data_IF_296592997942
#
_entry.id   IF_296592997942
#
_cell.length_a   1.000
_cell.length_b   1.000
_cell.length_c   1.000
_cell.angle_alpha   90.00
_cell.angle_beta   90.00
_cell.angle_gamma   90.00
#
_symmetry.space_group_name_H-M   'P 1'
#
loop_
_entity.id
_entity.type
_entity.pdbx_description
1 polymer ?
#
# COMPACT_ATOMS: atom_id res chain seq x y z
N UNK A 1 43.91 -2.08 28.07
CA UNK A 1 43.25 -3.19 27.61
C UNK A 1 41.85 -2.81 26.36
N UNK A 2 42.58 -3.35 25.47
CA UNK A 2 41.71 -2.95 24.37
C UNK A 2 41.04 -4.35 23.53
N UNK A 3 40.15 -5.11 24.40
CA UNK A 3 39.10 -6.07 23.46
C UNK A 3 38.68 -5.66 22.31
N UNK A 4 39.33 -5.73 20.87
CA UNK A 4 39.20 -5.92 19.63
C UNK A 4 38.23 -7.49 19.37
N UNK A 5 36.44 -6.74 19.40
CA UNK A 5 35.82 -8.22 18.54
C UNK A 5 35.79 -7.80 17.23
N UNK A 6 36.54 -8.69 16.53
CA UNK A 6 36.50 -9.07 14.85
C UNK A 6 35.32 -9.95 14.58
N UNK A 7 34.58 -9.40 13.46
CA UNK A 7 33.37 -10.32 13.09
C UNK A 7 33.63 -10.15 11.94
N UNK A 8 33.92 -11.84 11.38
CA UNK A 8 33.95 -12.38 10.35
C UNK A 8 32.58 -12.94 9.84
N UNK A 9 31.69 -12.25 8.95
CA UNK A 9 30.21 -12.95 8.63
C UNK A 9 30.12 -13.54 7.15
N UNK A 10 31.77 -14.23 6.53
CA UNK A 10 31.57 -15.02 5.35
C UNK A 10 33.18 -15.49 4.71
N UNK A 11 32.91 -16.69 5.40
CA UNK A 11 34.22 -17.68 4.67
C UNK A 11 33.44 -18.81 4.25
N UNK A 12 33.33 -18.47 2.62
CA UNK A 12 33.15 -19.29 2.00
C UNK A 12 33.92 -19.97 1.16
N UNK A 13 34.15 -21.53 1.52
CA UNK A 13 35.00 -22.39 0.37
C UNK A 13 33.88 -21.98 -1.41
N UNK A 14 35.09 -22.12 -2.33
CA UNK A 14 34.41 -21.88 -3.71
C UNK A 14 34.49 -23.73 -4.37
N UNK A 15 34.29 -24.77 -3.53
CA UNK A 15 34.05 -26.25 -3.46
C UNK A 15 33.98 -26.95 -2.65
N UNK A 16 32.93 -28.23 -2.67
CA UNK A 16 33.10 -28.91 -1.01
C UNK A 16 34.75 -29.62 -1.01
N UNK A 17 34.18 -29.91 -0.04
CA UNK A 17 35.54 -30.29 0.72
C UNK A 17 35.78 -29.93 2.44
N UNK A 18 36.75 -30.65 2.32
CA UNK A 18 37.14 -30.20 4.57
C UNK A 18 38.38 -28.99 4.12
N UNK A 19 37.99 -28.14 5.28
CA UNK A 19 38.87 -26.91 5.11
C UNK A 19 39.08 -27.10 6.43
N UNK A 20 40.17 -26.17 7.16
CA UNK A 20 40.62 -26.17 8.05
C UNK A 20 40.46 -24.47 8.66
N UNK A 21 40.04 -23.95 9.75
CA UNK A 21 40.20 -22.82 10.17
C UNK A 21 41.32 -22.39 10.72
N UNK A 22 42.18 -21.48 10.41
CA UNK A 22 43.25 -21.12 11.43
C UNK A 22 43.36 -19.85 11.53
N UNK A 23 43.67 -19.47 12.80
CA UNK A 23 43.86 -18.71 13.07
C UNK A 23 45.07 -17.77 13.55
N UNK A 24 45.48 -16.67 13.01
CA UNK A 24 47.06 -16.31 12.97
C UNK A 24 46.82 -14.84 13.86
N UNK A 25 47.40 -15.19 15.17
CA UNK A 25 47.76 -14.39 16.20
C UNK A 25 49.13 -13.41 16.03
N UNK A 26 49.42 -12.16 16.22
CA UNK A 26 50.69 -11.57 15.90
C UNK A 26 50.38 -10.39 16.64
N UNK A 27 51.50 -10.71 17.82
CA UNK A 27 51.78 -9.72 18.89
C UNK A 27 53.14 -9.49 19.51
N UNK A 28 53.28 -8.15 19.73
CA UNK A 28 54.73 -8.05 20.32
C UNK A 28 55.09 -8.70 21.50
N UNK A 29 56.54 -9.06 21.88
CA UNK A 29 56.61 -9.52 22.89
C UNK A 29 56.45 -9.22 24.22
N UNK A 30 55.99 -10.28 24.90
CA UNK A 30 55.46 -9.82 26.53
C UNK A 30 53.97 -9.01 26.81
N UNK A 31 53.15 -9.18 25.77
CA UNK A 31 52.24 -8.93 25.64
C UNK A 31 50.95 -9.98 25.25
N UNK A 32 50.04 -10.11 26.22
CA UNK A 32 49.24 -10.79 26.58
C UNK A 32 48.46 -12.18 25.94
N UNK A 33 47.82 -12.68 26.46
CA UNK A 33 47.35 -14.02 25.63
C UNK A 33 46.38 -13.56 24.62
N UNK A 34 46.16 -14.20 23.25
CA UNK A 34 45.12 -14.01 22.73
C UNK A 34 43.89 -15.36 22.71
N UNK A 35 42.91 -15.13 22.90
CA UNK A 35 41.72 -15.94 23.66
C UNK A 35 40.81 -15.96 22.27
N UNK A 36 40.74 -16.86 21.37
CA UNK A 36 39.62 -16.89 20.49
C UNK A 36 38.43 -18.12 21.19
N UNK A 37 37.46 -17.52 21.23
CA UNK A 37 36.11 -17.80 21.83
C UNK A 37 35.22 -17.82 20.87
N UNK A 38 33.77 -18.95 20.92
CA UNK A 38 32.30 -18.76 20.39
C UNK A 38 32.91 -18.77 18.93
N UNK A 39 33.69 -19.65 18.30
CA UNK A 39 33.70 -20.29 16.92
C UNK A 39 32.29 -20.69 16.82
N UNK A 40 31.73 -20.43 15.77
CA UNK A 40 30.59 -21.15 15.06
C UNK A 40 30.92 -21.28 13.85
N UNK A 41 30.62 -23.01 13.56
CA UNK A 41 30.93 -23.07 12.06
C UNK A 41 29.47 -23.74 12.04
N UNK A 42 29.10 -23.22 10.55
CA UNK A 42 27.63 -23.68 10.29
C UNK A 42 27.35 -22.82 8.65
N UNK A 43 25.88 -23.45 8.63
CA UNK A 43 25.87 -22.99 7.00
C UNK A 43 24.74 -21.55 7.63
N UNK A 44 24.82 -20.36 6.47
CA UNK A 44 24.09 -19.40 7.33
C UNK A 44 22.63 -19.57 6.97
N UNK A 45 21.97 -19.20 8.11
CA UNK A 45 20.29 -18.92 8.47
C UNK A 45 19.62 -18.95 7.31
N UNK A 46 20.42 -17.77 6.38
CA UNK A 46 20.11 -17.52 5.30
C UNK A 46 19.55 -17.97 3.97
N UNK A 47 20.52 -19.15 4.56
CA UNK A 47 20.13 -20.33 3.18
C UNK A 47 18.64 -21.56 3.63
N UNK A 48 17.92 -21.16 4.64
CA UNK A 48 17.01 -22.32 5.33
C UNK A 48 16.07 -21.60 5.96
N UNK A 49 16.29 -19.98 6.13
CA UNK A 49 14.72 -19.26 6.85
C UNK A 49 14.18 -19.08 5.49
N UNK A 50 12.47 -19.33 5.07
CA UNK A 50 11.93 -19.35 3.76
C UNK A 50 12.01 -17.57 3.08
N UNK A 51 12.05 -17.43 1.62
CA UNK A 51 11.84 -16.41 1.63
C UNK A 51 10.70 -15.54 1.38
N UNK A 52 10.22 -14.44 0.93
CA UNK A 52 8.94 -14.02 0.68
C UNK A 52 7.88 -14.72 0.34
N UNK A 53 6.79 -14.38 0.66
CA UNK A 53 5.42 -14.85 -0.05
C UNK A 53 5.32 -13.77 -0.97
N UNK A 54 4.69 -14.60 -2.04
CA UNK A 54 4.29 -14.42 -3.17
C UNK A 54 3.28 -13.88 -3.58
N UNK A 55 2.98 -12.95 -4.58
CA UNK A 55 1.25 -12.54 -5.25
C UNK A 55 0.39 -12.43 -4.20
N UNK A 56 1.03 -11.26 -2.96
CA UNK A 56 0.35 -10.74 -1.80
C UNK A 56 -0.87 -10.16 -2.58
N UNK A 57 -1.89 -10.08 -2.27
CA UNK A 57 -3.28 -8.95 -2.71
C UNK A 57 -3.59 -8.72 -1.72
N UNK A 58 -4.37 -7.32 -1.49
CA UNK A 58 -5.43 -7.33 -0.50
C UNK A 58 -6.30 -6.58 -1.20
N UNK A 59 -7.62 -6.98 -1.05
CA UNK A 59 -8.92 -6.53 -2.07
C UNK A 59 -9.85 -6.06 -0.46
N UNK A 60 -9.99 -4.57 -0.62
CA UNK A 60 -11.30 -4.53 0.38
C UNK A 60 -12.69 -4.46 0.08
N UNK A 61 -13.55 -4.64 1.10
CA UNK A 61 -14.66 -5.12 1.22
C UNK A 61 -15.66 -4.21 0.05
N UNK A 62 -16.60 -4.56 -0.49
CA UNK A 62 -17.20 -4.26 -1.44
C UNK A 62 -18.30 -2.98 -0.89
N UNK A 63 -18.29 -1.69 -1.45
CA UNK A 63 -19.34 -0.65 -1.18
C UNK A 63 -19.06 -0.11 0.47
N UNK A 64 -17.54 -0.13 0.44
CA UNK A 64 -17.20 0.39 1.89
C UNK A 64 -16.84 -0.98 3.41
N UNK A 65 -17.35 -1.80 3.27
CA UNK A 65 -17.42 -2.71 4.22
C UNK A 65 -15.84 -2.85 4.82
N UNK A 66 -16.14 -3.10 5.77
CA UNK A 66 -14.98 -3.17 7.38
C UNK A 66 -14.27 -4.03 6.98
N UNK A 67 -14.14 -5.00 6.00
CA UNK A 67 -13.30 -6.20 5.76
C UNK A 67 -12.29 -6.29 4.75
N UNK A 68 -10.89 -6.98 4.64
CA UNK A 68 -10.21 -7.54 3.47
C UNK A 68 -9.98 -8.97 3.34
N UNK A 69 -9.92 -9.12 1.66
CA UNK A 69 -9.68 -10.22 1.30
C UNK A 69 -8.61 -10.38 1.06
N UNK A 70 -7.50 -11.14 2.05
CA UNK A 70 -5.98 -11.37 1.93
C UNK A 70 -6.05 -12.64 0.86
N UNK A 71 -4.89 -12.40 0.33
CA UNK A 71 -4.43 -13.60 -1.01
C UNK A 71 -2.98 -13.83 -1.08
N UNK A 72 -2.55 -14.51 -1.28
CA UNK A 72 -0.68 -14.88 -1.45
C UNK A 72 -0.53 -16.30 -1.58
N UNK A 73 0.41 -16.39 -2.03
CA UNK A 73 1.30 -17.97 -2.16
C UNK A 73 2.30 -18.23 -1.29
N UNK A 74 2.53 -19.24 -0.90
CA UNK A 74 3.33 -19.54 0.30
C UNK A 74 4.85 -19.67 -0.58
N UNK A 75 5.38 -19.20 0.08
CA UNK A 75 7.33 -19.38 -0.93
C UNK A 75 7.74 -20.95 -1.01
N UNK A 76 8.46 -20.44 -2.03
CA UNK A 76 9.20 -22.14 -2.77
C UNK A 76 10.48 -21.88 -2.55
N UNK A 77 11.08 -21.22 -2.47
CA UNK A 77 12.50 -20.49 -2.44
C UNK A 77 13.07 -20.21 -0.90
N UNK A 78 14.32 -20.17 -0.16
CA UNK A 78 14.77 -19.83 0.60
C UNK A 78 15.21 -18.39 0.89
N UNK A 79 15.60 -17.66 1.48
CA UNK A 79 15.88 -16.07 1.69
C UNK A 79 17.14 -15.84 0.48
N UNK A 80 17.96 -16.84 0.13
CA UNK A 80 19.16 -16.46 -0.92
C UNK A 80 18.23 -17.02 -2.37
N UNK A 81 17.11 -17.63 -2.39
CA UNK A 81 16.68 -18.41 -4.07
C UNK A 81 16.62 -19.28 -4.06
N UNK A 82 17.45 -20.24 -3.00
CA UNK A 82 17.66 -21.95 -3.30
C UNK A 82 16.23 -22.59 -2.91
N UNK A 83 16.22 -23.76 -2.78
CA UNK A 83 14.90 -24.74 -2.80
C UNK A 83 15.00 -24.12 -1.14
N UNK A 84 13.52 -23.61 -0.65
CA UNK A 84 12.96 -23.97 0.55
C UNK A 84 12.87 -25.63 0.57
N UNK A 85 13.25 -25.82 2.00
CA UNK A 85 13.08 -27.38 2.80
C UNK A 85 12.13 -27.60 3.30
N UNK A 86 11.59 -27.00 4.10
CA UNK A 86 10.41 -27.12 4.82
C UNK A 86 9.65 -25.25 5.34
N UNK A 87 8.46 -25.79 5.22
CA UNK A 87 7.58 -24.49 6.06
C UNK A 87 6.22 -24.88 6.82
N UNK A 88 7.22 -23.84 8.31
CA UNK A 88 5.81 -24.71 8.96
C UNK A 88 4.66 -23.58 9.77
N UNK A 89 5.25 -22.52 9.60
CA UNK A 89 3.76 -21.19 9.20
C UNK A 89 3.61 -20.19 8.43
N UNK A 90 2.63 -19.75 7.93
CA UNK A 90 2.78 -18.25 7.30
C UNK A 90 1.55 -17.39 8.25
N UNK A 91 2.29 -16.19 8.63
CA UNK A 91 1.88 -14.91 9.88
C UNK A 91 1.52 -14.15 8.37
N UNK A 92 0.33 -13.25 9.19
CA UNK A 92 -0.46 -12.49 8.71
C UNK A 92 -0.70 -11.68 10.00
N UNK A 93 0.18 -10.06 9.81
CA UNK A 93 -0.58 -9.20 11.04
C UNK A 93 -0.89 -7.89 10.47
N UNK A 94 -1.61 -7.45 11.01
CA UNK A 94 -2.23 -5.83 10.28
C UNK A 94 -1.47 -5.17 11.48
N UNK A 95 -0.74 -4.24 11.39
CA UNK A 95 0.01 -3.48 12.10
C UNK A 95 0.63 -4.37 12.91
N UNK A 96 0.82 -4.02 14.33
CA UNK A 96 1.57 -5.09 15.55
C UNK A 96 0.65 -6.54 15.59
N UNK A 97 -0.91 -6.66 15.26
CA UNK A 97 -1.51 -7.24 15.16
C UNK A 97 -1.23 -8.44 14.63
N UNK A 98 -0.93 -9.48 14.68
CA UNK A 98 -1.23 -11.46 14.44
C UNK A 98 -3.04 -11.50 14.30
N UNK A 99 -3.04 -11.79 12.51
CA UNK A 99 -4.66 -11.91 12.10
C UNK A 99 -4.98 -12.76 11.87
N UNK A 100 -3.75 -13.77 11.31
CA UNK A 100 -3.99 -14.81 10.99
C UNK A 100 -2.77 -15.83 10.69
N UNK A 101 -2.73 -16.85 11.74
CA UNK A 101 -1.69 -17.83 10.84
C UNK A 101 -1.90 -19.62 9.98
N UNK A 102 -1.33 -19.13 8.87
CA UNK A 102 -1.70 -20.90 8.09
C UNK A 102 -0.82 -21.81 8.79
N UNK A 103 -0.85 -22.53 9.51
CA UNK A 103 -0.25 -23.61 9.91
C UNK A 103 0.43 -24.96 8.80
N UNK A 104 1.17 -25.37 8.84
CA UNK A 104 1.98 -26.06 7.88
C UNK A 104 1.45 -25.93 6.30
N UNK A 105 1.93 -24.75 5.60
CA UNK A 105 0.99 -24.91 4.48
C UNK A 105 2.10 -25.51 3.68
N UNK A 106 1.28 -25.78 2.28
CA UNK A 106 2.57 -26.90 1.36
C UNK A 106 2.90 -25.90 0.55
N UNK A 107 4.48 -25.84 0.43
CA UNK A 107 4.97 -24.83 -0.09
C UNK A 107 4.44 -24.71 -1.92
N UNK A 108 4.29 -23.17 -2.19
CA UNK A 108 3.91 -22.80 -3.62
C UNK A 108 2.17 -23.10 -3.80
N UNK A 109 2.01 -23.15 -2.32
CA UNK A 109 -0.02 -23.06 -2.43
C UNK A 109 -0.44 -21.48 -2.14
N UNK A 110 -1.46 -21.26 -2.94
CA UNK A 110 -2.63 -20.18 -3.12
C UNK A 110 -3.03 -20.38 -1.50
N UNK A 111 -2.75 -19.59 -0.51
CA UNK A 111 -4.13 -19.42 0.81
C UNK A 111 -4.67 -17.82 0.57
N UNK A 112 -5.95 -17.96 1.05
CA UNK A 112 -6.82 -17.34 0.93
C UNK A 112 -7.68 -16.80 2.86
N UNK A 113 -7.66 -15.42 3.04
CA UNK A 113 -8.52 -15.44 4.21
C UNK A 113 -9.13 -14.44 4.35
N UNK A 114 -10.44 -13.68 4.84
CA UNK A 114 -11.31 -12.44 5.32
C UNK A 114 -10.32 -11.96 6.47
N UNK A 115 -10.13 -10.97 6.46
CA UNK A 115 -9.94 -10.42 7.74
C UNK A 115 -11.45 -9.36 8.09
N UNK A 116 -12.30 -9.73 8.94
CA UNK A 116 -13.31 -9.20 9.14
C UNK A 116 -13.09 -7.86 10.39
N UNK A 117 -13.66 -6.63 10.74
CA UNK A 117 -13.53 -5.71 11.43
C UNK A 117 -12.29 -4.89 11.45
N UNK A 118 -12.31 -4.52 10.23
CA UNK A 118 -11.18 -3.88 9.78
C UNK A 118 -11.59 -1.93 10.29
N UNK A 119 -10.34 -1.71 10.70
CA UNK A 119 -10.72 0.14 10.88
C UNK A 119 -10.92 0.68 9.86
N UNK A 120 -12.23 1.48 9.67
CA UNK A 120 -11.62 2.71 8.21
C UNK A 120 -10.94 3.36 8.09
N UNK A 121 -9.99 3.29 6.77
CA UNK A 121 -8.50 4.31 6.34
C UNK A 121 -7.46 3.27 5.88
N UNK A 122 -6.25 3.51 5.72
CA UNK A 122 -5.32 2.95 5.62
C UNK A 122 -5.27 1.81 6.41
N UNK A 123 -4.64 0.70 6.30
CA UNK A 123 -4.90 -0.46 7.04
C UNK A 123 -3.39 -1.18 6.26
N UNK A 124 -2.21 -1.40 7.18
CA UNK A 124 -0.99 -1.86 6.78
C UNK A 124 -1.12 -3.47 7.08
N UNK A 125 -0.44 -4.42 5.90
CA UNK A 125 -0.57 -5.83 6.29
C UNK A 125 1.03 -6.40 6.10
N UNK A 126 1.85 -7.12 7.21
CA UNK A 126 2.85 -7.65 6.83
C UNK A 126 2.79 -9.19 6.82
N UNK A 127 2.93 -9.50 6.12
CA UNK A 127 3.40 -11.10 5.75
C UNK A 127 4.74 -12.13 6.00
N UNK A 128 4.52 -12.59 7.26
CA UNK A 128 6.24 -13.74 7.12
C UNK A 128 5.93 -15.18 6.98
N UNK A 129 6.70 -15.83 6.35
CA UNK A 129 7.02 -17.11 6.35
C UNK A 129 7.84 -17.96 7.29
N UNK A 130 7.41 -18.36 8.68
CA UNK A 130 8.69 -19.42 9.01
C UNK A 130 8.32 -20.94 9.30
N UNK A 131 10.04 -21.04 9.52
CA UNK A 131 9.85 -22.86 9.81
C UNK A 131 11.03 -23.28 10.60
N UNK A 132 11.55 -24.33 11.30
CA UNK A 132 12.34 -24.55 12.60
C UNK A 132 13.47 -23.49 12.64
N UNK A 133 14.38 -23.46 11.42
CA UNK A 133 15.63 -22.40 11.30
C UNK A 133 15.02 -20.72 11.83
N UNK A 134 13.75 -20.32 11.70
CA UNK A 134 13.21 -19.29 11.99
C UNK A 134 12.33 -18.75 11.09
N UNK A 135 12.13 -16.91 11.40
CA UNK A 135 11.27 -16.23 10.26
C UNK A 135 12.43 -15.71 9.39
N UNK A 136 11.38 -15.76 7.78
CA UNK A 136 11.98 -14.80 6.85
C UNK A 136 11.68 -13.86 6.45
N UNK A 137 11.85 -14.30 5.27
CA UNK A 137 10.93 -12.27 4.81
C UNK A 137 10.26 -11.36 5.01
N UNK A 138 9.96 -10.81 5.21
CA UNK A 138 8.64 -9.78 5.04
C UNK A 138 8.21 -9.14 4.37
N UNK A 139 7.05 -9.55 3.48
CA UNK A 139 5.93 -8.54 2.68
C UNK A 139 5.73 -7.73 3.28
N UNK A 140 5.15 -6.58 2.89
CA UNK A 140 4.51 -5.77 3.34
C UNK A 140 3.61 -4.99 1.98
N UNK A 141 1.95 -5.05 2.41
CA UNK A 141 1.20 -4.11 1.13
C UNK A 141 0.31 -3.45 2.07
N UNK A 142 -0.59 -2.20 1.35
CA UNK A 142 -1.35 -1.41 2.09
C UNK A 142 -2.64 -1.45 1.39
N UNK A 143 -3.76 -0.90 2.07
CA UNK A 143 -5.38 -1.15 1.69
C UNK A 143 -5.96 0.21 2.02
N UNK A 144 -6.71 1.12 1.49
CA UNK A 144 -7.75 2.13 2.16
C UNK A 144 -8.86 0.95 2.20
N UNK A 145 -9.39 1.04 3.38
CA UNK A 145 -10.27 0.05 3.51
C UNK A 145 -11.94 1.27 4.40
N UNK A 146 -13.01 1.39 3.45
CA UNK A 146 -14.26 2.05 4.09
C UNK A 146 -14.44 3.05 3.40
N UNK A 147 -15.10 4.17 3.29
CA UNK A 147 -15.40 5.10 2.68
C UNK A 147 -14.43 6.19 2.32
N UNK A 148 -13.66 6.58 1.28
CA UNK A 148 -12.75 7.08 0.40
C UNK A 148 -13.56 8.76 -0.21
N UNK A 149 -12.48 9.94 -0.45
CA UNK A 149 -12.79 10.88 -0.79
C UNK A 149 -13.29 10.75 -1.99
N UNK A 150 -14.39 11.40 -2.78
CA UNK A 150 -14.52 11.02 -4.25
C UNK A 150 -13.34 11.82 -5.44
N UNK A 151 -13.24 11.38 -6.45
CA UNK A 151 -12.00 11.71 -7.54
C UNK A 151 -13.07 13.14 -8.28
N UNK A 152 -12.09 14.12 -8.44
CA UNK A 152 -12.75 14.96 -9.27
C UNK A 152 -13.76 14.94 -10.40
N UNK A 153 -14.55 15.41 -10.46
CA UNK A 153 -15.66 15.20 -11.95
C UNK A 153 -14.85 15.41 -13.21
N UNK A 154 -15.20 14.82 -13.92
CA UNK A 154 -15.08 14.32 -15.24
C UNK A 154 -15.89 15.10 -16.50
N UNK A 155 -15.64 15.05 -17.70
CA UNK A 155 -16.45 15.69 -18.69
C UNK A 155 -17.04 17.15 -18.28
N UNK A 156 -16.72 18.00 -17.33
CA UNK A 156 -17.40 19.61 -17.19
C UNK A 156 -17.06 19.81 -18.15
N UNK A 157 -18.18 20.20 -18.97
CA UNK A 157 -18.55 21.07 -19.52
C UNK A 157 -19.85 22.66 -19.62
N UNK A 158 -19.87 23.48 -20.40
CA UNK A 158 -20.51 24.61 -19.74
C UNK A 158 -21.23 24.93 -21.22
N UNK A 159 -22.49 25.20 -21.35
CA UNK A 159 -22.87 25.32 -22.61
C UNK A 159 -23.64 26.91 -22.37
N UNK A 160 -23.88 27.78 -23.23
CA UNK A 160 -24.28 28.74 -23.75
C UNK A 160 -25.55 28.93 -23.98
N UNK A 161 -26.66 28.90 -23.54
CA UNK A 161 -27.90 28.70 -23.73
C UNK A 161 -28.52 29.90 -24.46
N UNK A 162 -27.82 31.17 -24.47
CA UNK A 162 -28.13 32.28 -24.60
C UNK A 162 -28.92 33.51 -23.10
N UNK A 163 -29.68 34.22 -23.73
CA UNK A 163 -30.23 35.25 -22.73
C UNK A 163 -29.94 35.32 -21.09
N UNK A 164 -28.41 34.96 -21.34
CA UNK A 164 -28.26 35.22 -19.71
C UNK A 164 -28.28 33.80 -18.68
N UNK A 165 -28.63 32.90 -19.79
CA UNK A 165 -28.72 31.39 -18.83
C UNK A 165 -27.37 30.34 -19.56
N UNK A 166 -27.04 29.26 -18.98
CA UNK A 166 -26.27 28.25 -19.42
C UNK A 166 -26.43 26.56 -18.67
N UNK A 167 -25.75 25.71 -19.07
CA UNK A 167 -26.41 24.69 -18.45
C UNK A 167 -24.55 24.38 -17.80
N UNK A 168 -24.21 24.06 -16.71
CA UNK A 168 -23.15 23.13 -16.61
C UNK A 168 -23.91 21.88 -16.73
N UNK A 169 -22.75 21.20 -16.87
CA UNK A 169 -23.00 19.83 -16.77
C UNK A 169 -21.55 18.75 -16.39
N UNK A 170 -21.85 17.46 -15.81
CA UNK A 170 -20.17 17.14 -15.60
C UNK A 170 -20.63 15.13 -15.65
N UNK A 171 -19.88 14.47 -15.41
CA UNK A 171 -20.15 12.86 -15.73
C UNK A 171 -20.48 12.51 -13.48
N UNK A 172 -20.79 12.04 -13.37
CA UNK A 172 -20.86 11.09 -12.14
C UNK A 172 -19.89 10.46 -11.91
N UNK A 173 -19.57 11.03 -10.61
CA UNK A 173 -17.55 10.18 -9.72
C UNK A 173 -17.98 8.68 -10.01
N UNK A 174 -17.25 8.47 -9.84
CA UNK A 174 -17.04 6.67 -9.88
C UNK A 174 -16.97 6.14 -8.81
N UNK A 175 -17.18 5.09 -8.02
CA UNK A 175 -17.58 3.81 -6.91
C UNK A 175 -16.04 4.20 -6.38
N UNK A 176 -14.85 4.44 -6.82
CA UNK A 176 -13.35 4.51 -6.63
C UNK A 176 -13.08 5.70 -5.93
N UNK A 177 -12.57 5.92 -4.91
CA UNK A 177 -11.83 6.90 -4.70
C UNK A 177 -10.78 7.47 -4.81
N UNK A 178 -9.98 8.56 -4.52
CA UNK A 178 -9.06 9.30 -4.76
C UNK A 178 -7.54 8.20 -4.34
N UNK A 179 -8.17 7.34 -3.10
CA UNK A 179 -7.19 6.48 -2.67
C UNK A 179 -7.71 4.75 -2.57
N UNK A 180 -8.62 4.67 -3.94
CA UNK A 180 -8.57 3.03 -4.24
C UNK A 180 -9.91 2.79 -3.41
N UNK A 181 -10.37 3.49 -2.16
CA UNK A 181 -11.28 3.34 -1.11
C UNK A 181 -13.16 3.34 -2.03
N UNK A 182 -13.67 3.16 -1.30
CA UNK A 182 -15.41 3.41 -1.92
C UNK A 182 -15.76 4.44 -1.95
N UNK A 183 -16.66 5.22 -2.97
CA UNK A 183 -17.42 6.28 -2.99
C UNK A 183 -18.65 5.68 -3.12
N UNK A 184 -19.81 6.27 -2.50
CA UNK A 184 -21.33 5.99 -2.76
C UNK A 184 -21.55 7.48 -3.85
N UNK A 185 -21.52 7.26 -5.14
CA UNK A 185 -22.07 8.65 -6.07
C UNK A 185 -23.15 9.19 -5.69
N UNK A 186 -24.17 8.35 -5.19
CA UNK A 186 -25.49 8.58 -4.94
C UNK A 186 -25.24 9.10 -3.14
N UNK A 187 -24.49 9.59 -3.04
CA UNK A 187 -24.06 10.55 -1.83
C UNK A 187 -23.77 11.33 -1.56
N UNK A 188 -22.64 11.94 -3.11
CA UNK A 188 -21.80 13.12 -3.66
C UNK A 188 -22.65 14.03 -3.67
N UNK A 189 -22.58 15.17 -3.22
CA UNK A 189 -22.99 16.59 -3.66
C UNK A 189 -21.66 17.23 -4.59
N UNK A 190 -22.11 18.11 -5.45
CA UNK A 190 -21.06 18.95 -5.58
C UNK A 190 -20.62 20.67 -5.35
N UNK A 191 -20.35 21.24 -5.65
CA UNK A 191 -19.85 22.58 -5.23
C UNK A 191 -19.36 23.38 -6.90
N UNK A 192 -20.38 24.32 -7.24
CA UNK A 192 -19.51 24.95 -8.81
C UNK A 192 -18.77 26.45 -7.83
N UNK A 193 -18.10 26.72 -8.79
CA UNK A 193 -16.74 28.03 -8.47
C UNK A 193 -17.26 28.65 -10.04
N UNK A 194 -17.43 30.06 -9.89
CA UNK A 194 -16.98 30.74 -11.26
C UNK A 194 -15.20 30.77 -11.18
N UNK A 195 -15.15 31.59 -12.02
CA UNK A 195 -13.64 31.69 -12.45
C UNK A 195 -12.72 32.56 -11.41
N UNK A 196 -13.24 33.26 -10.50
CA UNK A 196 -12.68 34.29 -9.24
C UNK A 196 -12.58 32.73 -8.20
N UNK A 197 -12.81 31.79 -8.09
CA UNK A 197 -13.07 30.81 -7.15
C UNK A 197 -14.18 31.24 -5.68
N UNK A 198 -15.08 31.93 -6.75
CA UNK A 198 -16.35 31.90 -5.96
C UNK A 198 -17.52 31.01 -6.18
N UNK A 199 -18.19 30.81 -4.76
CA UNK A 199 -19.24 29.76 -4.62
C UNK A 199 -19.82 30.76 -5.59
N UNK A 200 -20.90 29.61 -6.21
CA UNK A 200 -22.14 30.01 -7.25
C UNK A 200 -23.17 29.05 -6.89
N UNK A 201 -23.11 27.88 -6.59
CA UNK A 201 -23.81 26.68 -5.66
C UNK A 201 -22.93 25.85 -5.13
N UNK A 202 -23.25 25.42 -4.04
CA UNK A 202 -23.24 24.65 -2.89
C UNK A 202 -24.38 23.39 -2.68
N UNK A 203 -23.68 21.53 -2.46
CA UNK A 203 -24.30 21.23 -2.22
C UNK A 203 -25.48 20.47 -3.70
N UNK A 204 -25.32 20.83 -4.72
CA UNK A 204 -25.70 20.27 -5.67
C UNK A 204 -26.13 19.11 -6.07
N UNK A 205 -26.96 18.21 -6.18
CA UNK A 205 -27.26 17.31 -6.33
C UNK A 205 -27.45 16.42 -7.95
N UNK A 206 -26.95 15.74 -8.60
CA UNK A 206 -26.81 14.95 -9.56
C UNK A 206 -25.94 15.47 -10.42
N UNK A 207 -25.94 15.35 -11.65
CA UNK A 207 -25.00 16.07 -12.64
C UNK A 207 -24.85 17.16 -13.74
N UNK A 208 -25.46 18.14 -13.09
CA UNK A 208 -25.86 19.16 -13.88
C UNK A 208 -26.60 20.41 -13.25
N UNK A 209 -26.17 21.39 -13.41
CA UNK A 209 -27.23 23.31 -12.82
C UNK A 209 -26.83 24.11 -13.84
N UNK A 210 -27.79 24.34 -14.19
CA UNK A 210 -28.56 25.64 -14.65
C UNK A 210 -28.17 26.84 -13.83
N UNK A 211 -27.12 27.57 -14.80
CA UNK A 211 -26.60 28.55 -14.58
C UNK A 211 -27.50 30.05 -14.87
N UNK A 212 -28.36 30.95 -14.22
CA UNK A 212 -29.26 31.89 -14.58
C UNK A 212 -28.56 33.37 -14.65
N UNK A 213 -29.20 34.31 -14.95
CA UNK A 213 -28.13 35.50 -14.59
C UNK A 213 -27.38 35.66 -15.35
N UNK A 214 -26.16 34.45 -16.05
CA UNK A 214 -25.11 35.03 -16.52
C UNK A 214 -25.05 36.94 -17.30
N UNK A 215 -24.16 37.53 -16.68
CA UNK A 215 -24.47 39.15 -17.07
C UNK A 215 -24.15 39.35 -18.39
N UNK A 216 -25.31 39.61 -19.28
CA UNK A 216 -25.29 39.78 -20.31
C UNK A 216 -24.85 41.31 -21.10
N UNK A 217 -24.40 42.40 -20.15
CA UNK A 217 -24.13 43.89 -20.59
C UNK A 217 -22.42 43.52 -20.60
N UNK A 218 -21.85 42.57 -20.22
CA UNK A 218 -20.45 42.89 -20.37
C UNK A 218 -19.38 42.86 -21.57
N UNK A 219 -18.66 43.07 -22.08
CA UNK A 219 -18.26 42.60 -23.48
C UNK A 219 -17.53 41.06 -22.80
N UNK A 220 -18.02 39.92 -23.73
CA UNK A 220 -17.54 38.90 -23.80
C UNK A 220 -16.54 38.26 -23.16
N UNK A 221 -16.50 38.41 -22.24
CA UNK A 221 -15.25 37.50 -21.38
C UNK A 221 -15.29 36.34 -21.66
N UNK A 222 -14.26 35.64 -21.96
CA UNK A 222 -14.05 33.89 -21.79
C UNK A 222 -14.36 34.02 -20.11
N UNK A 223 -15.43 32.86 -20.03
CA UNK A 223 -15.59 32.67 -18.66
C UNK A 223 -15.40 30.73 -18.87
N UNK A 224 -14.66 30.45 -17.29
CA UNK A 224 -14.63 29.02 -16.82
C UNK A 224 -15.51 28.54 -15.78
N UNK A 225 -16.26 27.42 -15.35
CA UNK A 225 -16.53 27.05 -14.45
C UNK A 225 -15.61 26.09 -13.41
N UNK A 226 -15.39 26.02 -12.41
CA UNK A 226 -14.99 24.79 -11.76
C UNK A 226 -15.93 23.70 -10.99
N UNK A 227 -15.98 22.64 -10.49
CA UNK A 227 -16.87 21.89 -9.98
C UNK A 227 -15.98 20.65 -9.35
N UNK A 228 -16.31 20.76 -7.98
CA UNK A 228 -15.86 19.71 -7.14
C UNK A 228 -17.03 18.80 -6.37
N UNK A 229 -16.26 17.51 -6.29
CA UNK A 229 -17.42 16.82 -5.36
C UNK A 229 -16.80 16.07 -4.10
N UNK A 230 -17.85 16.56 -3.21
CA UNK A 230 -18.18 16.19 -1.67
C UNK A 230 -18.54 15.26 -1.02
N UNK A 231 -18.13 14.22 -0.62
CA UNK A 231 -19.05 13.47 0.65
C UNK A 231 -18.57 13.49 2.43
N UNK A 232 -19.02 12.55 2.90
CA UNK A 232 -18.82 12.73 4.45
C UNK A 232 -17.23 13.08 4.95
N UNK A 233 -16.60 12.25 3.62
CA UNK A 233 -14.80 12.24 4.06
C UNK A 233 -13.71 13.30 3.88
N UNK A 234 -14.78 13.81 2.58
CA UNK A 234 -13.64 15.41 2.25
C UNK A 234 -15.09 15.58 0.73
N UNK A 235 -13.57 16.86 0.47
CA UNK A 235 -14.23 17.47 -1.07
C UNK A 235 -12.79 17.31 -1.77
N UNK A 236 -13.06 16.48 -3.35
CA UNK A 236 -12.14 16.29 -4.18
C UNK A 236 -11.60 17.66 -4.72
N UNK A 237 -10.02 17.25 -5.74
CA UNK A 237 -9.41 18.07 -6.47
C UNK A 237 -10.86 19.35 -7.56
N UNK A 238 -10.45 20.00 -7.97
CA UNK A 238 -11.65 21.03 -8.48
C UNK A 238 -11.31 20.19 -10.14
N UNK A 239 -12.40 20.41 -10.84
CA UNK A 239 -12.19 20.15 -12.13
C UNK A 239 -12.91 21.34 -12.71
N UNK A 240 -12.12 21.66 -14.26
CA UNK A 240 -12.70 22.80 -15.21
C UNK A 240 -13.76 22.47 -16.00
N UNK A 241 -14.36 23.77 -16.30
CA UNK A 241 -15.06 23.39 -17.92
C UNK A 241 -14.20 24.12 -18.82
N UNK A 242 -14.83 23.41 -20.16
CA UNK A 242 -14.28 24.46 -21.13
C UNK A 242 -14.81 25.95 -21.16
N UNK A 243 -14.19 27.03 -22.01
CA UNK A 243 -15.09 28.62 -21.90
C UNK A 243 -15.38 28.99 -23.26
#
# INVERSE_FOLDING_TARGET
DKREILYFSRIMPDADGTYYIGFHAVSDANKGNLTVDNIKVGEPMSIHVPGEVENLTLIPGAKGALSVTIGLTAPTKNLVGGDLTELTAVDVKRGETLVKTFESPAKGTALQFVDNGVVSGLNIYSVVARNSFGEGAVTTDTVLVGIDVPLAPQSVTFTDEGNGSGLLSWDKVSETGENGGYVNPEEVVYTVYDADSKVVADDVTGDRYELTSLNSEMPQVLSYFSVTAKNQKGESETAQSNS
#
